data_IF_538767661734
#
_entry.id   IF_538767661734
#
_cell.length_a   1.000
_cell.length_b   1.000
_cell.length_c   1.000
_cell.angle_alpha   90.00
_cell.angle_beta   90.00
_cell.angle_gamma   90.00
#
_symmetry.space_group_name_H-M   'P 1'
#
loop_
_entity.id
_entity.type
_entity.pdbx_description
1 polymer ?
#
# COMPACT_ATOMS: atom_id res chain seq x y z
N UNK A 1 8.97 12.42 -3.28
CA UNK A 1 9.18 12.00 -1.36
C UNK A 1 8.38 12.36 -0.50
N UNK A 2 7.64 13.37 -1.43
CA UNK A 2 6.17 14.37 -0.26
C UNK A 2 5.30 13.59 -0.32
N UNK A 3 4.93 12.50 -1.06
CA UNK A 3 3.26 11.74 -0.52
C UNK A 3 3.86 10.32 -0.41
N UNK A 4 5.27 9.72 0.23
CA UNK A 4 5.78 9.06 0.59
C UNK A 4 4.73 8.45 1.63
N UNK A 5 4.73 9.22 3.03
CA UNK A 5 3.43 8.51 4.25
C UNK A 5 1.98 8.66 3.73
N UNK A 6 1.50 9.49 2.41
CA UNK A 6 0.19 9.19 2.33
C UNK A 6 -0.36 7.69 1.33
N UNK A 7 0.55 7.41 0.37
CA UNK A 7 0.50 6.55 -0.82
C UNK A 7 0.05 4.78 -0.19
N UNK A 8 0.97 4.62 0.61
CA UNK A 8 0.72 3.13 0.75
C UNK A 8 -0.75 3.02 2.07
N UNK A 9 -0.65 4.29 3.07
CA UNK A 9 -1.62 4.33 4.04
C UNK A 9 -2.80 4.20 3.31
N UNK A 10 -3.21 5.22 2.02
CA UNK A 10 -4.29 5.80 1.45
C UNK A 10 -4.57 3.99 0.20
N UNK A 11 -4.12 3.08 0.20
CA UNK A 11 -4.36 2.30 -0.92
C UNK A 11 -4.56 1.07 0.18
N UNK A 12 -4.18 1.16 1.55
CA UNK A 12 -5.08 0.19 2.52
C UNK A 12 -6.02 0.30 3.18
N UNK A 13 -5.86 1.38 3.16
CA UNK A 13 -7.44 2.15 3.72
C UNK A 13 -8.25 2.27 3.03
N UNK A 14 -8.06 2.45 1.16
CA UNK A 14 -9.06 2.11 0.69
C UNK A 14 -9.82 0.65 0.24
N UNK A 15 -8.45 -0.57 1.02
CA UNK A 15 -8.84 -1.92 0.54
C UNK A 15 -9.74 -2.00 1.98
N UNK A 16 -9.73 -1.29 3.21
CA UNK A 16 -10.80 -1.78 4.35
C UNK A 16 -11.50 -0.85 3.94
N UNK A 17 -11.86 0.27 2.87
CA UNK A 17 -13.20 0.90 2.93
C UNK A 17 -14.24 -0.15 2.17
N UNK A 18 -13.47 -0.66 1.31
CA UNK A 18 -14.24 -1.47 0.16
C UNK A 18 -14.17 -3.02 0.33
N UNK A 19 -13.90 -3.40 1.52
CA UNK A 19 -13.95 -4.36 2.73
C UNK A 19 -15.32 -4.37 3.23
N UNK A 20 -15.67 -3.46 4.20
CA UNK A 20 -16.74 -3.02 4.81
C UNK A 20 -17.64 -2.65 4.01
N UNK A 21 -17.90 -2.47 2.85
CA UNK A 21 -19.42 -3.02 1.76
C UNK A 21 -19.49 -4.07 1.61
N UNK A 22 -19.04 -4.96 2.05
CA UNK A 22 -19.60 -6.52 2.32
C UNK A 22 -18.62 -7.63 3.43
N UNK A 23 -18.92 -7.36 4.64
CA UNK A 23 -18.33 -8.10 6.10
C UNK A 23 -18.39 -9.29 6.03
N UNK A 24 -17.60 -10.34 5.99
CA UNK A 24 -17.57 -11.60 5.91
C UNK A 24 -18.18 -12.06 7.07
N UNK A 25 -19.36 -13.02 7.13
CA UNK A 25 -19.83 -13.83 8.24
C UNK A 25 -18.82 -15.17 8.23
N UNK A 26 -18.76 -15.71 9.49
CA UNK A 26 -18.27 -17.16 9.78
C UNK A 26 -17.87 -17.95 8.84
N UNK A 27 -19.19 -18.40 7.94
CA UNK A 27 -19.01 -19.61 7.46
C UNK A 27 -18.79 -19.42 6.25
N UNK A 28 -18.47 -18.08 5.91
CA UNK A 28 -18.07 -17.65 4.83
C UNK A 28 -16.21 -17.51 4.50
N UNK A 29 -15.95 -17.14 5.87
CA UNK A 29 -14.71 -17.11 6.32
C UNK A 29 -13.43 -17.74 5.44
N UNK A 30 -14.08 -19.14 5.21
CA UNK A 30 -12.78 -19.97 4.40
C UNK A 30 -12.90 -19.56 2.86
N UNK A 31 -14.29 -19.70 2.57
CA UNK A 31 -14.06 -18.88 1.05
C UNK A 31 -13.95 -17.64 0.59
N UNK A 32 -14.09 -16.83 1.67
CA UNK A 32 -13.32 -15.65 1.10
C UNK A 32 -12.11 -15.08 1.73
N UNK A 33 -11.01 -15.92 2.64
CA UNK A 33 -9.57 -15.97 1.79
C UNK A 33 -9.19 -16.85 0.75
N UNK A 34 -9.81 -18.12 0.55
CA UNK A 34 -9.38 -18.44 -0.87
C UNK A 34 -9.64 -17.93 -1.63
N UNK A 35 -10.83 -16.87 -1.72
CA UNK A 35 -10.43 -15.78 -3.38
C UNK A 35 -9.85 -14.63 -3.01
N UNK A 36 -9.39 -14.38 -1.51
CA UNK A 36 -8.50 -13.46 -1.61
C UNK A 36 -7.04 -13.89 -1.86
N UNK A 37 -6.69 -14.75 -1.93
CA UNK A 37 -5.27 -16.25 -1.37
C UNK A 37 -5.20 -15.70 -3.62
N UNK A 38 -6.10 -16.23 -4.21
CA UNK A 38 -6.18 -16.38 -5.75
C UNK A 38 -5.94 -14.93 -6.35
N UNK A 39 -6.76 -14.27 -5.53
CA UNK A 39 -6.48 -12.64 -6.50
C UNK A 39 -5.11 -11.93 -5.89
N UNK A 40 -4.64 -12.42 -4.94
CA UNK A 40 -3.45 -11.17 -4.28
C UNK A 40 -2.48 -12.28 -4.35
N UNK A 41 -2.13 -13.42 -3.81
CA UNK A 41 -1.11 -14.44 -3.96
C UNK A 41 -0.89 -15.21 -5.91
N UNK A 42 -1.42 -15.66 -6.45
CA UNK A 42 -1.40 -15.94 -7.43
C UNK A 42 -0.51 -15.12 -8.71
N UNK A 43 -1.15 -13.88 -8.54
CA UNK A 43 -0.50 -12.77 -9.40
C UNK A 43 0.71 -12.28 -8.75
N UNK A 44 0.51 -12.50 -7.75
CA UNK A 44 2.34 -11.88 -6.72
C UNK A 44 3.06 -13.12 -7.25
N UNK A 45 2.99 -14.20 -7.37
CA UNK A 45 3.26 -15.32 -7.26
C UNK A 45 3.71 -15.28 -9.09
N UNK A 46 2.91 -15.09 -10.03
CA UNK A 46 3.30 -15.19 -11.36
C UNK A 46 4.06 -13.89 -12.16
N UNK A 47 3.82 -13.02 -11.53
CA UNK A 47 4.05 -11.69 -12.12
C UNK A 47 5.55 -11.40 -11.31
N UNK A 48 5.50 -11.36 -9.79
CA UNK A 48 7.13 -11.48 -9.20
C UNK A 48 7.58 -12.58 -9.69
N UNK A 49 7.77 -13.88 -10.10
CA UNK A 49 8.37 -14.67 -10.79
C UNK A 49 9.06 -14.02 -11.79
N UNK A 50 8.39 -13.65 -12.73
CA UNK A 50 8.23 -13.07 -14.29
C UNK A 50 9.42 -11.58 -14.07
N UNK A 51 8.63 -10.93 -13.08
CA UNK A 51 9.97 -9.94 -12.83
C UNK A 51 11.77 -10.23 -12.54
N UNK A 52 11.57 -11.07 -11.57
CA UNK A 52 12.68 -12.10 -11.15
C UNK A 52 13.39 -12.26 -12.73
N UNK A 53 13.28 -12.94 -12.99
CA UNK A 53 13.69 -13.31 -13.98
C UNK A 53 14.07 -12.40 -15.59
N UNK A 54 13.05 -11.22 -15.55
CA UNK A 54 13.43 -10.11 -16.27
C UNK A 54 14.81 -9.46 -15.73
N UNK A 55 14.91 -9.45 -14.33
CA UNK A 55 15.74 -8.76 -13.80
C UNK A 55 17.05 -9.76 -13.97
N UNK A 56 17.06 -10.98 -13.71
CA UNK A 56 18.68 -12.25 -13.48
C UNK A 56 18.88 -11.99 -15.12
N UNK A 57 17.96 -11.93 -16.07
CA UNK A 57 18.69 -11.82 -17.90
C UNK A 57 19.28 -9.92 -18.04
N UNK A 58 18.63 -8.87 -17.36
CA UNK A 58 18.97 -7.94 -17.93
C UNK A 58 20.07 -7.18 -17.52
N UNK A 59 20.97 -6.22 -17.86
CA UNK A 59 22.29 -6.04 -16.88
C UNK A 59 21.74 -4.69 -16.52
N UNK A 60 22.12 -4.21 -15.89
CA UNK A 60 22.24 -2.75 -15.23
C UNK A 60 20.67 -2.82 -14.60
N UNK A 61 20.45 -3.94 -13.96
CA UNK A 61 19.20 -3.61 -12.90
C UNK A 61 19.59 -3.69 -11.99
N UNK A 62 18.76 -2.86 -10.56
CA UNK A 62 19.04 -2.55 -9.39
C UNK A 62 19.53 -3.68 -8.54
N UNK A 63 18.83 -4.78 -8.79
CA UNK A 63 19.20 -6.14 -8.06
C UNK A 63 19.52 -7.39 -9.04
N UNK A 64 20.90 -7.67 -8.76
CA UNK A 64 21.07 -9.15 -9.68
C UNK A 64 21.04 -10.04 -8.72
N UNK A 65 19.68 -10.91 -8.56
CA UNK A 65 20.03 -11.95 -7.82
C UNK A 65 20.13 -13.22 -8.17
N UNK A 66 20.36 -14.30 -7.65
CA UNK A 66 20.67 -16.27 -8.12
C UNK A 66 19.67 -16.52 -8.49
N UNK A 67 19.45 -17.42 -9.33
CA UNK A 67 18.40 -18.70 -9.46
C UNK A 67 18.20 -18.64 -8.35
N UNK A 68 19.24 -19.69 -7.34
CA UNK A 68 19.04 -20.28 -6.46
C UNK A 68 17.94 -19.94 -5.20
N UNK A 69 18.07 -18.30 -5.76
CA UNK A 69 17.38 -17.39 -4.73
C UNK A 69 15.55 -17.13 -5.03
N UNK A 70 15.20 -17.50 -5.82
CA UNK A 70 13.31 -17.49 -6.50
C UNK A 70 12.76 -17.84 -5.35
N UNK A 71 13.36 -18.22 -4.81
CA UNK A 71 12.31 -19.02 -3.82
C UNK A 71 11.68 -17.77 -2.57
N UNK A 72 12.92 -17.10 -2.26
CA UNK A 72 12.63 -15.58 -1.52
C UNK A 72 11.63 -14.50 -1.75
N UNK A 73 11.17 -14.35 -2.82
CA UNK A 73 10.30 -13.93 -3.47
C UNK A 73 8.66 -14.19 -3.19
N UNK A 74 8.50 -15.89 -2.50
CA UNK A 74 7.19 -16.33 -2.05
C UNK A 74 7.62 -16.22 -0.84
N UNK A 75 8.19 -16.14 -0.18
CA UNK A 75 8.56 -16.18 1.08
C UNK A 75 8.81 -14.84 2.08
N UNK A 76 9.81 -14.22 1.11
CA UNK A 76 9.92 -12.86 2.07
C UNK A 76 9.69 -11.77 1.10
N UNK A 77 9.61 -10.65 1.67
CA UNK A 77 9.40 -9.20 1.03
C UNK A 77 10.60 -9.11 -0.33
N UNK A 78 9.55 -9.13 -1.61
CA UNK A 78 10.36 -8.89 -2.70
C UNK A 78 10.12 -7.68 -3.36
N UNK A 79 10.44 -7.04 -3.27
CA UNK A 79 10.29 -4.96 -4.52
C UNK A 79 9.36 -4.37 -4.27
N UNK A 80 8.32 -4.11 -5.00
CA UNK A 80 6.80 -3.84 -4.87
C UNK A 80 6.17 -4.63 -4.50
N UNK A 81 6.09 -6.09 -4.29
CA UNK A 81 5.15 -7.35 -4.22
C UNK A 81 5.01 -7.96 -3.01
N UNK A 82 6.43 -7.28 -1.68
CA UNK A 82 6.12 -7.23 -0.50
C UNK A 82 4.23 -7.53 -0.10
N UNK A 83 3.40 -5.55 -0.54
CA UNK A 83 2.27 -5.44 -0.05
C UNK A 83 1.21 -6.11 -0.53
N UNK A 84 1.28 -7.64 -1.16
CA UNK A 84 0.25 -8.31 -1.78
C UNK A 84 0.00 -9.41 -0.26
N UNK A 85 1.33 -10.20 -0.28
CA UNK A 85 1.05 -11.05 1.25
C UNK A 85 0.96 -10.20 2.67
N UNK A 86 1.43 -8.80 2.74
CA UNK A 86 0.57 -8.48 3.44
C UNK A 86 -0.69 -7.73 3.99
N UNK A 87 -1.00 -7.35 2.89
CA UNK A 87 -2.36 -6.98 2.22
C UNK A 87 -3.47 -8.34 2.30
N UNK A 88 -2.63 -9.51 2.29
CA UNK A 88 -3.91 -10.62 2.50
C UNK A 88 -3.40 -11.11 3.97
N UNK A 89 -2.70 -11.24 4.35
CA UNK A 89 -2.38 -11.58 6.12
C UNK A 89 -3.51 -10.09 6.91
N UNK A 90 -3.28 -8.75 6.54
CA UNK A 90 -4.23 -8.08 6.78
C UNK A 90 -5.93 -8.52 6.85
N UNK A 91 -6.41 -9.24 5.14
CA UNK A 91 -7.89 -9.30 5.23
C UNK A 91 -7.96 -10.66 6.06
N UNK A 92 -7.12 -11.40 6.53
CA UNK A 92 -6.95 -12.43 7.48
C UNK A 92 -7.99 -11.98 8.74
N UNK A 93 -6.77 -11.40 9.43
CA UNK A 93 -6.61 -10.70 11.04
C UNK A 93 -8.00 -9.92 11.00
N UNK A 94 -8.30 -8.80 10.11
CA UNK A 94 -9.21 -8.04 10.05
C UNK A 94 -10.91 -9.18 9.75
N UNK A 95 -10.85 -10.47 8.79
CA UNK A 95 -11.97 -11.08 8.82
C UNK A 95 -12.12 -11.95 10.20
N UNK A 96 -11.03 -12.40 10.66
CA UNK A 96 -11.22 -12.64 12.36
C UNK A 96 -11.53 -12.00 13.17
N UNK A 97 -11.30 -10.55 13.03
CA UNK A 97 -11.56 -9.59 14.45
C UNK A 97 -13.43 -9.49 13.91
N UNK A 98 -14.04 -9.73 12.90
CA UNK A 98 -15.12 -9.44 12.21
C UNK A 98 -16.12 -10.84 12.39
N UNK A 99 -15.22 -12.22 12.61
CA UNK A 99 -16.36 -12.64 12.85
C UNK A 99 -16.40 -12.98 14.47
N UNK A 100 -15.84 -12.28 15.38
CA UNK A 100 -15.93 -12.13 16.43
C UNK A 100 -16.58 -11.26 16.59
N UNK A 101 -17.20 -10.28 15.58
CA UNK A 101 -17.73 -9.37 16.27
C UNK A 101 -17.30 -7.97 16.81
N UNK A 102 -15.87 -8.10 16.89
CA UNK A 102 -14.78 -7.07 17.06
C UNK A 102 -14.70 -5.38 16.47
N UNK A 103 -15.76 -5.62 15.60
CA UNK A 103 -15.75 -4.48 15.15
C UNK A 103 -17.05 -3.99 14.49
N UNK A 104 -17.74 -4.21 15.32
CA UNK A 104 -19.58 -3.82 15.51
C UNK A 104 -19.97 -2.38 16.01
N UNK A 105 -19.05 -1.57 16.93
CA UNK A 105 -19.25 -0.42 17.75
C UNK A 105 -18.26 0.12 17.71
N UNK A 106 -18.61 1.03 17.70
CA UNK A 106 -17.60 2.57 16.83
C UNK A 106 -16.66 2.32 18.38
N UNK A 107 -16.72 1.99 19.70
CA UNK A 107 -15.77 1.54 20.83
C UNK A 107 -15.18 0.55 20.66
N UNK A 108 -15.41 -0.83 20.34
CA UNK A 108 -14.53 -1.99 19.86
C UNK A 108 -13.76 -1.51 18.23
N UNK A 109 -14.19 -0.83 17.91
CA UNK A 109 -13.28 -0.83 16.77
C UNK A 109 -12.48 0.47 16.84
N UNK A 110 -12.36 1.32 17.31
CA UNK A 110 -11.70 2.50 18.49
C UNK A 110 -10.41 1.87 19.45
N UNK A 111 -10.79 0.87 20.17
CA UNK A 111 -10.17 -0.33 20.31
C UNK A 111 -9.04 -0.68 20.13
N UNK A 112 -9.59 -1.42 18.84
CA UNK A 112 -8.53 -2.74 17.67
C UNK A 112 -8.26 -1.50 16.87
N UNK A 113 -8.19 -0.20 16.58
CA UNK A 113 -7.37 1.04 15.93
C UNK A 113 -6.13 1.52 16.84
N UNK A 114 -6.44 1.60 17.80
CA UNK A 114 -5.71 1.87 19.08
C UNK A 114 -4.57 0.82 19.48
N UNK A 115 -4.98 -0.41 19.32
CA UNK A 115 -3.93 -2.06 19.43
C UNK A 115 -3.20 -1.69 18.04
N UNK A 116 -3.78 -1.61 17.20
CA UNK A 116 -2.88 -1.95 15.77
C UNK A 116 -1.63 -0.68 15.71
N UNK A 117 -2.11 0.53 16.39
CA UNK A 117 -1.51 1.76 16.27
C UNK A 117 0.06 1.22 17.96
N UNK A 118 -0.72 0.76 18.21
CA UNK A 118 0.51 0.70 19.34
C UNK A 118 1.33 -0.89 18.83
N UNK A 119 0.54 -1.48 17.99
CA UNK A 119 1.45 -2.70 17.62
C UNK A 119 2.63 -1.94 16.21
N UNK A 120 2.16 -0.72 15.63
CA UNK A 120 3.37 -0.28 15.01
C UNK A 120 4.56 0.44 15.67
N UNK A 121 3.88 0.99 16.60
CA UNK A 121 5.32 1.55 17.37
C UNK A 121 5.93 0.67 17.86
N UNK A 122 5.53 -0.69 18.18
CA UNK A 122 6.46 -1.70 18.92
C UNK A 122 7.50 -2.73 17.87
N UNK A 123 6.76 -2.46 16.57
CA UNK A 123 7.81 -2.93 15.16
C UNK A 123 8.91 -2.73 15.49
N UNK A 124 9.85 -1.83 15.28
CA UNK A 124 11.15 -1.87 14.93
C UNK A 124 11.85 -3.10 15.79
N UNK A 125 11.54 -2.57 17.09
CA UNK A 125 11.96 -3.25 18.34
C UNK A 125 11.42 -5.04 17.67
N UNK A 126 10.49 -5.53 16.87
CA UNK A 126 10.69 -6.68 16.70
C UNK A 126 10.91 -7.37 15.37
N UNK A 127 10.99 -6.51 14.09
CA UNK A 127 11.70 -6.63 13.13
C UNK A 127 13.20 -6.87 13.22
N UNK A 128 13.72 -6.02 14.51
CA UNK A 128 15.14 -6.13 14.35
C UNK A 128 15.39 -7.68 15.22
N UNK A 129 14.58 -8.31 15.90
CA UNK A 129 14.89 -9.50 16.42
C UNK A 129 14.11 -10.82 15.70
N UNK A 130 13.41 -10.52 14.54
CA UNK A 130 12.42 -11.40 14.05
C UNK A 130 12.41 -11.47 12.32
N UNK A 131 12.74 -12.93 12.02
CA UNK A 131 12.29 -12.66 10.28
C UNK A 131 11.09 -12.20 9.55
N UNK A 132 11.08 -11.28 8.44
CA UNK A 132 10.12 -10.74 7.91
C UNK A 132 9.39 -11.73 7.31
N UNK A 133 9.00 -13.15 7.72
CA UNK A 133 8.34 -14.20 6.75
C UNK A 133 6.82 -13.43 6.38
N UNK A 134 6.95 -13.48 5.06
CA UNK A 134 5.91 -12.90 4.50
C UNK A 134 4.93 -11.64 3.84
N UNK A 135 5.90 -10.71 4.78
CA UNK A 135 5.97 -9.26 4.65
C UNK A 135 5.04 -9.26 5.90
N UNK A 136 4.70 -9.94 7.23
CA UNK A 136 4.27 -9.71 8.56
C UNK A 136 4.14 -8.47 9.00
N UNK A 137 5.55 -7.88 8.70
CA UNK A 137 6.16 -6.40 9.45
C UNK A 137 5.64 -5.83 8.73
N UNK A 138 5.47 -5.39 7.28
CA UNK A 138 4.61 -4.66 6.83
C UNK A 138 2.96 -4.80 6.63
N UNK A 139 2.26 -6.11 7.10
CA UNK A 139 1.11 -6.46 7.47
C UNK A 139 1.05 -5.22 8.66
N UNK A 140 1.40 -5.79 9.98
CA UNK A 140 1.32 -4.65 10.84
C UNK A 140 1.29 -3.74 11.13
N UNK A 141 2.38 -2.75 9.84
CA UNK A 141 2.13 -1.88 9.82
C UNK A 141 1.19 -0.73 9.36
N UNK A 142 0.41 -1.61 7.95
CA UNK A 142 -0.04 -1.19 7.58
C UNK A 142 -1.94 -1.69 8.09
N UNK A 143 -1.98 -2.52 9.11
CA UNK A 143 -3.30 -2.78 9.46
C UNK A 143 -4.06 -1.56 10.59
N UNK A 144 -3.22 -0.45 10.91
CA UNK A 144 -4.60 1.02 11.49
C UNK A 144 -5.02 1.52 10.37
N UNK A 145 -4.31 1.65 9.03
CA UNK A 145 -4.68 2.07 7.67
C UNK A 145 -6.38 1.47 7.38
N UNK A 146 -6.06 0.18 7.05
CA UNK A 146 -6.97 -0.88 6.77
C UNK A 146 -8.17 -0.86 8.15
N UNK A 147 -8.34 -0.93 9.08
CA UNK A 147 -8.88 -0.84 10.23
C UNK A 147 -9.86 0.77 9.93
N UNK A 148 -8.90 1.81 10.11
CA UNK A 148 -9.40 3.22 9.60
C UNK A 148 -10.32 3.28 8.65
N UNK A 149 -10.36 2.36 7.45
CA UNK A 149 -10.82 2.49 6.02
C UNK A 149 -12.24 1.86 6.20
N UNK A 150 -12.28 0.56 7.33
CA UNK A 150 -13.19 -0.05 7.50
C UNK A 150 -14.39 0.99 8.78
N UNK A 151 -13.60 1.56 9.59
CA UNK A 151 -14.10 2.74 10.75
C UNK A 151 -14.60 3.68 9.84
N UNK A 152 -14.30 4.22 8.55
CA UNK A 152 -14.97 5.42 8.26
C UNK A 152 -16.28 5.34 7.28
N UNK A 153 -15.85 3.64 6.51
CA UNK A 153 -16.94 3.18 6.49
C UNK A 153 -18.57 3.03 6.84
N UNK A 154 -18.00 2.30 8.16
CA UNK A 154 -18.98 1.84 8.67
C UNK A 154 -19.89 2.48 9.93
N UNK A 155 -18.98 3.68 10.14
CA UNK A 155 -19.33 4.45 11.19
C UNK A 155 -19.12 6.20 10.65
N UNK A 156 -19.73 6.23 9.41
CA UNK A 156 -19.66 7.26 8.84
C UNK A 156 -20.46 8.72 9.07
N UNK A 157 -21.42 8.36 10.22
CA UNK A 157 -22.34 9.29 10.60
C UNK A 157 -21.28 10.41 11.64
N UNK A 158 -20.48 9.43 12.26
CA UNK A 158 -19.57 9.58 13.54
C UNK A 158 -18.56 10.74 12.80
N UNK A 159 -17.96 9.72 11.90
CA UNK A 159 -16.14 10.20 11.49
C UNK A 159 -16.29 11.17 10.56
N UNK A 160 -17.04 10.81 9.27
CA UNK A 160 -17.32 12.13 8.52
C UNK A 160 -18.30 13.27 8.28
N UNK A 161 -18.28 13.48 9.61
CA UNK A 161 -19.04 14.97 9.52
C UNK A 161 -18.07 16.52 9.50
N UNK A 162 -18.61 17.64 8.94
CA UNK A 162 -17.94 18.47 8.75
C UNK A 162 -16.90 18.97 9.84
N UNK A 163 -16.91 18.75 10.92
CA UNK A 163 -16.07 19.32 11.86
C UNK A 163 -14.80 18.19 11.69
N UNK A 164 -15.24 16.83 11.92
CA UNK A 164 -13.94 16.22 11.22
C UNK A 164 -13.70 16.03 10.00
N UNK A 165 -13.89 16.30 9.11
CA UNK A 165 -13.72 16.78 7.95
C UNK A 165 -11.89 17.62 7.40
N UNK A 166 -12.93 19.09 8.35
CA UNK A 166 -11.99 20.55 8.85
C UNK A 166 -11.04 19.62 9.10
N UNK A 167 -10.96 18.82 10.42
CA UNK A 167 -9.84 18.22 11.12
C UNK A 167 -9.03 17.86 10.97
N UNK A 168 -9.35 16.44 9.96
CA UNK A 168 -8.37 15.79 8.66
C UNK A 168 -7.42 16.59 8.22
N UNK A 169 -8.59 17.81 7.34
CA UNK A 169 -7.89 18.46 6.55
C UNK A 169 -7.09 19.53 7.04
N UNK A 170 -7.05 19.86 8.60
CA UNK A 170 -5.72 20.61 9.10
C UNK A 170 -4.90 19.83 9.52
N UNK A 171 -5.19 18.50 10.04
CA UNK A 171 -4.03 17.40 9.96
C UNK A 171 -3.16 16.81 9.09
N UNK A 172 -3.54 16.80 7.91
CA UNK A 172 -3.16 16.86 6.68
C UNK A 172 -1.84 17.92 6.48
N UNK A 173 -2.58 19.18 6.41
CA UNK A 173 -1.69 20.04 6.17
C UNK A 173 -0.82 20.60 7.41
N UNK A 174 -0.63 20.18 8.46
CA UNK A 174 0.42 20.00 9.45
C UNK A 174 1.00 18.92 9.08
N UNK A 175 0.56 17.89 9.13
CA UNK A 175 1.68 17.20 8.49
C UNK A 175 2.40 16.97 7.41
N UNK A 176 1.57 17.70 6.19
CA UNK A 176 2.76 17.55 5.18
C UNK A 176 3.79 18.94 5.36
N UNK A 177 3.11 19.98 6.07
CA UNK A 177 4.48 20.83 7.08
C UNK A 177 5.41 20.56 7.50
N UNK A 178 4.89 19.43 8.42
CA UNK A 178 6.14 18.35 9.29
C UNK A 178 7.13 17.74 8.43
N UNK A 179 6.39 16.99 7.41
CA UNK A 179 6.91 16.21 6.97
C UNK A 179 8.20 16.89 5.54
N UNK A 180 7.85 17.92 5.28
CA UNK A 180 8.31 19.31 4.69
C UNK A 180 9.98 19.49 5.11
N UNK A 181 9.21 20.06 6.77
CA UNK A 181 10.46 20.84 7.68
C UNK A 181 11.43 19.48 7.92
N UNK A 182 10.86 18.64 8.08
CA UNK A 182 12.17 17.42 8.69
C UNK A 182 12.69 17.15 7.34
N UNK A 183 12.04 16.74 5.61
CA UNK A 183 13.50 16.87 4.82
C UNK A 183 13.98 17.45 4.53
N UNK A 184 13.81 19.24 5.01
CA UNK A 184 14.61 20.55 4.58
C UNK A 184 15.60 20.38 5.74
N UNK A 185 15.02 20.38 7.09
CA UNK A 185 16.35 20.51 7.85
C UNK A 185 17.13 19.33 8.46
N UNK A 186 16.73 17.96 7.60
CA UNK A 186 17.86 17.46 8.52
C UNK A 186 18.24 16.23 7.29
N UNK A 187 18.57 17.02 6.34
CA UNK A 187 19.20 15.82 5.00
C UNK A 187 18.61 14.45 5.22
N UNK A 188 19.18 13.80 3.63
CA UNK A 188 19.35 12.47 3.61
C UNK A 188 19.47 11.51 4.69
N UNK A 189 19.79 11.59 5.67
CA UNK A 189 20.28 11.26 7.01
C UNK A 189 19.22 10.61 7.88
N UNK A 190 18.13 11.45 7.91
CA UNK A 190 17.33 11.11 8.95
C UNK A 190 15.80 10.47 8.70
N UNK A 191 15.58 10.30 7.29
CA UNK A 191 14.42 9.91 7.18
C UNK A 191 14.31 8.30 7.82
N UNK A 192 15.10 7.46 8.44
CA UNK A 192 14.70 6.57 9.47
C UNK A 192 14.06 7.34 10.82
N UNK A 193 14.63 8.35 11.36
CA UNK A 193 13.87 9.05 12.45
C UNK A 193 12.68 9.77 12.29
N UNK A 194 11.68 10.17 10.94
CA UNK A 194 10.68 10.28 10.72
C UNK A 194 9.77 8.94 10.22
N UNK A 195 10.36 7.71 10.11
CA UNK A 195 9.17 6.89 10.34
C UNK A 195 8.05 6.69 11.20
N UNK A 196 7.98 7.53 12.55
CA UNK A 196 6.99 7.37 13.52
C UNK A 196 5.92 8.46 12.73
N UNK A 197 6.44 8.96 11.95
CA UNK A 197 5.75 10.39 11.13
C UNK A 197 4.30 9.61 10.56
N UNK A 198 4.89 8.40 9.83
CA UNK A 198 4.32 7.90 9.03
C UNK A 198 2.74 7.59 9.58
N UNK A 199 2.59 7.30 10.72
CA UNK A 199 1.42 6.49 11.26
C UNK A 199 0.42 7.99 11.31
N UNK A 200 0.46 9.11 12.31
CA UNK A 200 -0.29 10.04 11.81
C UNK A 200 -0.75 10.81 10.78
N UNK A 201 0.47 11.00 10.04
CA UNK A 201 -0.07 11.60 8.52
C UNK A 201 -0.61 10.54 8.04
N UNK A 202 -0.15 9.12 7.52
CA UNK A 202 -0.94 8.57 7.11
C UNK A 202 -2.67 8.17 7.63
N UNK A 203 -2.86 8.28 8.90
CA UNK A 203 -4.12 8.24 9.42
C UNK A 203 -4.86 9.71 9.02
N UNK A 204 -4.65 10.78 9.24
CA UNK A 204 -5.23 12.32 8.89
C UNK A 204 -5.35 12.48 7.32
N UNK A 205 -4.29 11.91 6.81
CA UNK A 205 -4.40 11.83 4.93
C UNK A 205 -5.31 11.02 4.45
N UNK A 206 -5.04 9.81 4.89
CA UNK A 206 -6.52 8.63 4.61
C UNK A 206 -7.89 9.19 5.19
N UNK A 207 -8.10 9.36 6.07
CA UNK A 207 -9.37 9.42 6.72
C UNK A 207 -9.61 11.18 6.11
N UNK A 208 -8.91 12.11 5.45
CA UNK A 208 -9.47 13.31 5.12
C UNK A 208 -9.83 13.17 3.19
N UNK A 209 -8.75 12.25 2.81
CA UNK A 209 -9.10 11.78 1.38
C UNK A 209 -10.50 10.72 1.19
N UNK A 210 -10.71 10.00 2.03
CA UNK A 210 -11.91 9.08 2.02
C UNK A 210 -13.27 9.89 2.34
N UNK A 211 -13.31 11.01 2.83
CA UNK A 211 -14.39 11.58 3.88
C UNK A 211 -14.19 12.22 2.34
N UNK A 212 -13.67 12.86 1.64
CA UNK A 212 -14.04 13.72 0.42
C UNK A 212 -15.37 13.55 -0.80
N UNK A 213 -16.44 13.88 -1.04
CA UNK A 213 -17.12 14.12 -1.50
C UNK A 213 -16.92 14.21 -3.04
N UNK A 214 -15.85 13.79 -3.32
CA UNK A 214 -15.49 14.53 -4.56
C UNK A 214 -15.08 13.48 -5.85
N UNK A 215 -16.73 13.63 -6.45
CA UNK A 215 -16.18 12.20 -8.00
C UNK A 215 -15.40 12.89 -9.47
N UNK A 216 -14.32 12.46 -9.77
CA UNK A 216 -13.97 12.86 -10.91
C UNK A 216 -13.86 11.45 -11.57
N UNK A 217 -14.33 12.05 -13.08
CA UNK A 217 -14.60 10.54 -14.11
C UNK A 217 -13.32 9.92 -14.26
N UNK A 218 -12.33 11.35 -14.68
CA UNK A 218 -10.69 10.13 -15.20
C UNK A 218 -10.51 8.86 -13.77
N UNK A 219 -10.26 9.99 -12.78
CA UNK A 219 -9.80 9.26 -11.30
C UNK A 219 -10.63 8.19 -11.35
N UNK A 220 -11.69 7.98 -11.39
CA UNK A 220 -12.60 6.52 -11.37
C UNK A 220 -12.02 5.45 -12.63
N UNK A 221 -12.09 6.25 -13.67
CA UNK A 221 -11.42 5.43 -15.03
C UNK A 221 -9.70 4.86 -14.39
N UNK A 222 -8.97 5.65 -13.87
CA UNK A 222 -7.37 5.29 -13.88
C UNK A 222 -7.91 4.35 -12.36
N UNK A 223 -8.90 4.63 -11.59
CA UNK A 223 -9.04 3.55 -10.13
C UNK A 223 -9.34 1.66 -10.69
N UNK A 224 -10.34 2.25 -12.14
CA UNK A 224 -10.58 0.45 -12.71
C UNK A 224 -9.54 -0.26 -13.14
N UNK A 225 -8.37 0.66 -13.26
CA UNK A 225 -7.31 -0.06 -14.00
C UNK A 225 -5.99 -0.14 -12.59
N UNK A 226 -6.00 0.14 -11.11
CA UNK A 226 -5.13 0.54 -10.33
C UNK A 226 -4.50 -0.82 -9.73
N UNK A 227 -5.29 -1.63 -10.06
CA UNK A 227 -4.87 -3.16 -10.13
C UNK A 227 -3.76 -3.50 -10.72
N UNK A 228 -3.79 -3.70 -12.13
CA UNK A 228 -3.25 -4.26 -13.03
C UNK A 228 -2.10 -2.45 -13.08
N UNK A 229 -2.21 -1.69 -12.89
CA UNK A 229 -1.01 -0.47 -12.63
C UNK A 229 -0.32 -1.09 -11.42
N UNK A 230 -0.77 -1.52 -10.45
CA UNK A 230 0.27 -1.86 -9.34
C UNK A 230 0.90 -3.14 -9.46
N UNK A 231 0.64 -3.91 -10.36
CA UNK A 231 1.56 -5.19 -10.71
C UNK A 231 2.30 -4.93 -11.61
N UNK A 232 2.21 -4.25 -12.34
CA UNK A 232 3.03 -4.04 -13.82
C UNK A 232 3.62 -2.72 -14.12
N UNK A 233 3.74 -1.64 -13.13
CA UNK A 233 4.42 -0.02 -12.92
C UNK A 233 5.67 -0.86 -12.87
N UNK A 234 6.25 -1.73 -12.33
CA UNK A 234 7.54 -1.90 -11.97
C UNK A 234 8.46 -1.93 -13.40
N UNK A 235 7.38 -2.72 -14.08
CA UNK A 235 8.11 -2.89 -15.68
C UNK A 235 8.59 -1.79 -16.26
N UNK A 236 7.73 -1.27 -16.32
CA UNK A 236 7.22 0.08 -16.78
C UNK A 236 7.99 1.52 -16.25
N UNK A 237 8.37 1.62 -15.19
CA UNK A 237 9.26 2.56 -14.28
C UNK A 237 10.51 1.98 -15.15
N UNK A 238 11.25 1.29 -14.14
CA UNK A 238 12.34 0.53 -14.54
C UNK A 238 12.48 0.04 -16.01
N UNK A 239 12.42 -0.44 -16.72
CA UNK A 239 12.47 -0.68 -18.04
C UNK A 239 12.82 0.35 -18.86
N UNK A 240 11.50 1.17 -18.64
CA UNK A 240 11.41 2.97 -19.57
C UNK A 240 12.97 3.80 -19.00
N UNK A 241 13.32 3.32 -17.26
CA UNK A 241 14.66 4.24 -17.30
C UNK A 241 15.81 3.59 -18.35
N UNK A 242 15.72 2.11 -18.20
CA UNK A 242 17.17 1.62 -18.96
C UNK A 242 17.21 1.73 -20.05
N UNK A 243 15.87 1.44 -21.02
CA UNK A 243 15.47 2.03 -22.52
C UNK A 243 15.88 3.49 -22.92
N UNK A 244 15.49 4.13 -22.26
CA UNK A 244 16.07 5.96 -22.29
C UNK A 244 17.24 5.98 -21.63
N UNK A 245 17.74 5.29 -21.03
CA UNK A 245 19.37 5.63 -20.61
C UNK A 245 20.27 4.75 -22.37
N UNK A 246 19.77 3.83 -22.51
CA UNK A 246 20.26 3.21 -23.56
C UNK A 246 20.47 4.32 -25.23
N UNK A 247 19.29 4.82 -25.04
CA UNK A 247 18.75 5.71 -26.21
C UNK A 247 19.90 7.16 -26.05
N UNK A 248 20.07 7.51 -24.77
CA UNK A 248 21.73 8.55 -24.91
C UNK A 248 20.42 9.75 -24.31
N UNK A 249 19.17 9.01 -23.49
CA UNK A 249 18.90 10.43 -22.98
C UNK A 249 19.41 10.34 -21.25
N UNK A 250 20.00 11.13 -20.96
CA UNK A 250 20.70 11.85 -19.88
C UNK A 250 20.20 12.61 -18.99
N UNK A 251 19.00 13.28 -18.93
CA UNK A 251 17.99 14.10 -18.36
C UNK A 251 17.52 13.62 -17.30
N UNK A 252 17.92 13.76 -16.01
CA UNK A 252 17.01 13.06 -15.27
C UNK A 252 15.48 13.41 -14.75
N UNK A 253 15.00 14.78 -15.06
CA UNK A 253 13.51 14.94 -15.14
C UNK A 253 12.81 14.30 -16.51
N UNK A 254 13.33 14.00 -17.55
CA UNK A 254 12.84 13.55 -18.70
C UNK A 254 12.58 11.99 -18.30
N UNK A 255 14.19 11.62 -18.30
CA UNK A 255 13.73 10.15 -17.49
C UNK A 255 12.96 9.93 -16.43
N UNK A 256 12.68 10.52 -15.38
CA UNK A 256 11.52 10.44 -14.39
C UNK A 256 10.06 10.46 -15.04
N UNK A 257 9.79 11.56 -15.89
CA UNK A 257 8.20 12.08 -16.20
C UNK A 257 8.04 10.92 -17.56
N UNK A 258 9.05 10.71 -18.12
CA UNK A 258 9.10 9.23 -19.13
C UNK A 258 8.32 8.02 -18.52
N UNK A 259 9.18 8.06 -17.66
CA UNK A 259 9.28 6.57 -16.84
C UNK A 259 7.94 6.27 -16.09
N UNK A 260 7.46 7.29 -15.84
CA UNK A 260 6.13 7.49 -14.88
C UNK A 260 5.14 7.49 -15.81
N UNK A 261 5.51 7.44 -17.45
CA UNK A 261 4.45 7.56 -18.23
C UNK A 261 4.38 5.92 -18.65
N UNK A 262 5.55 5.59 -19.07
CA UNK A 262 5.54 4.24 -19.06
C UNK A 262 5.27 3.14 -18.30
N UNK A 263 5.62 3.29 -16.72
CA UNK A 263 4.56 2.82 -15.86
C UNK A 263 2.96 3.22 -15.74
N UNK A 264 2.40 3.98 -16.23
CA UNK A 264 1.53 4.13 -15.97
C UNK A 264 0.85 3.07 -17.14
N UNK A 265 1.33 3.64 -18.58
CA UNK A 265 0.67 3.41 -19.65
C UNK A 265 0.77 2.02 -19.98
N UNK A 266 1.80 1.30 -19.96
CA UNK A 266 2.24 0.21 -20.28
C UNK A 266 1.53 -1.25 -19.58
N UNK A 267 1.41 -0.77 -18.24
CA UNK A 267 0.07 -1.73 -17.31
C UNK A 267 -1.76 -1.51 -17.81
N UNK A 268 -1.92 -0.23 -17.97
CA UNK A 268 -3.20 -0.02 -19.02
C UNK A 268 -3.37 -0.33 -19.95
N UNK A 269 -2.05 -1.15 -21.24
CA UNK A 269 -2.35 -1.33 -22.00
C UNK A 269 -2.11 -2.63 -21.94
N UNK A 270 -1.72 -3.23 -21.34
CA UNK A 270 -1.40 -4.93 -20.64
C UNK A 270 -2.99 -5.57 -20.24
N UNK A 271 -3.52 -4.29 -19.07
CA UNK A 271 -4.68 -4.77 -19.02
C UNK A 271 -6.26 -4.65 -20.02
N UNK A 272 -5.79 -3.78 -21.08
CA UNK A 272 -6.74 -4.07 -22.13
C UNK A 272 -6.51 -4.89 -22.83
N UNK A 273 -5.55 -5.39 -23.02
CA UNK A 273 -5.70 -6.35 -24.43
C UNK A 273 -5.52 -7.99 -23.66
N UNK A 274 -5.58 -8.29 -22.24
CA UNK A 274 -6.39 -8.95 -21.46
C UNK A 274 -7.32 -9.60 -21.19
N UNK A 275 -8.28 -8.38 -21.28
CA UNK A 275 -9.64 -8.14 -21.17
C UNK A 275 -10.46 -8.82 -22.48
#
# INVERSE_FOLDING_TARGET
>A
ASLQYVRMPLFTAISGWVYALHPVAAHEAGTFMFKKARRLLLPMICVGTLYFLIQYITPGTNRTGELAEIWKIYLLPYTVYWYLPALFLIFGAVAALDVHGACTTLRRWGMWLLIACAGVLIEPQLSSRLPNGFSIWGALCLLPFFLLGVGIRRFRAELATPAMRRLYFAGFLAGLLVQQLVWFSAGNSHVLRAWFLHLPIGIVASAFLLTLKWENRLLIRLGSYAYGIYLFHAFGTSGGRILLTHAGIHSQTAIFLLSMCLGIGIPILVEIVLR
#
